data_IF_514125235451
#
_entry.id   IF_514125235451
#
_cell.length_a   1.000
_cell.length_b   1.000
_cell.length_c   1.000
_cell.angle_alpha   90.00
_cell.angle_beta   90.00
_cell.angle_gamma   90.00
#
_symmetry.space_group_name_H-M   'P 1'
#
loop_
_entity.id
_entity.type
_entity.pdbx_description
1 polymer ?
#
# COMPACT_ATOMS: atom_id res chain seq x y z
N UNK A 1 -26.02 15.80 -0.48
CA UNK A 1 -25.19 15.95 1.04
C UNK A 1 -24.77 14.56 1.74
N UNK A 2 -25.60 14.04 2.18
CA UNK A 2 -25.27 12.57 3.39
C UNK A 2 -24.91 11.55 2.31
N UNK A 3 -25.56 11.22 1.14
CA UNK A 3 -24.68 10.47 0.35
C UNK A 3 -23.45 10.65 -0.18
N UNK A 4 -22.65 11.56 -0.45
CA UNK A 4 -21.47 12.21 -1.05
C UNK A 4 -20.98 11.80 1.19
N UNK A 5 -20.95 11.89 1.69
CA UNK A 5 -20.68 11.31 2.97
C UNK A 5 -20.46 9.89 3.13
N UNK A 6 -21.20 9.23 3.05
CA UNK A 6 -21.25 7.50 2.83
C UNK A 6 -20.34 7.19 1.64
N UNK A 7 -20.03 7.85 1.08
CA UNK A 7 -19.50 7.54 -0.36
C UNK A 7 -17.89 7.56 0.26
N UNK A 8 -17.43 8.67 0.85
CA UNK A 8 -16.43 8.90 1.15
C UNK A 8 -15.94 8.00 2.20
N UNK A 9 -17.03 7.58 3.28
CA UNK A 9 -16.85 6.99 4.74
C UNK A 9 -16.31 5.42 3.55
N UNK A 10 -17.13 4.67 2.83
CA UNK A 10 -16.58 3.85 2.50
C UNK A 10 -15.29 3.88 1.52
N UNK A 11 -14.95 4.50 0.48
CA UNK A 11 -13.54 5.12 -0.03
C UNK A 11 -11.97 5.07 1.34
N UNK A 12 -12.37 5.82 2.21
CA UNK A 12 -11.90 5.72 3.60
C UNK A 12 -11.65 4.33 4.10
N UNK A 13 -12.73 3.66 4.08
CA UNK A 13 -12.46 2.82 4.64
C UNK A 13 -11.45 1.53 3.77
N UNK A 14 -12.39 1.23 2.41
CA UNK A 14 -11.35 0.21 1.36
C UNK A 14 -10.13 0.96 1.55
N UNK A 15 -9.57 2.21 1.40
CA UNK A 15 -8.17 2.54 1.22
C UNK A 15 -7.47 2.35 2.43
N UNK A 16 -7.85 3.15 3.73
CA UNK A 16 -7.46 2.56 4.95
C UNK A 16 -7.22 1.12 5.14
N UNK A 17 -7.80 0.34 5.04
CA UNK A 17 -7.71 -1.24 4.97
C UNK A 17 -6.96 -1.90 4.00
N UNK A 18 -7.05 -1.75 2.81
CA UNK A 18 -6.21 -2.32 1.65
C UNK A 18 -4.71 -1.90 1.66
N UNK A 19 -4.74 -0.43 1.89
CA UNK A 19 -3.29 0.23 1.83
C UNK A 19 -2.10 -0.28 2.63
N UNK A 20 -2.66 -1.01 3.76
CA UNK A 20 -1.24 -1.83 4.90
C UNK A 20 -1.45 -3.38 4.65
N UNK A 21 -2.38 -3.69 4.56
CA UNK A 21 -2.66 -5.36 4.19
C UNK A 21 -2.41 -5.64 2.69
N UNK A 22 -1.31 -6.71 2.85
CA UNK A 22 -1.65 -7.63 1.63
C UNK A 22 -2.73 -8.09 0.51
N UNK A 23 -3.85 -7.20 0.26
CA UNK A 23 -4.74 -7.29 -0.66
C UNK A 23 -4.85 -6.35 -1.62
N UNK A 24 -4.05 -5.74 -1.93
CA UNK A 24 -4.48 -4.94 -3.11
C UNK A 24 -5.36 -4.06 -2.95
N UNK A 25 -5.13 -2.42 -2.76
CA UNK A 25 -6.02 -1.43 -2.94
C UNK A 25 -6.94 -1.88 -4.35
N UNK A 26 -6.32 -1.36 -5.56
CA UNK A 26 -6.56 -1.02 -6.74
C UNK A 26 -7.80 -2.50 -7.30
N UNK A 27 -7.31 -3.38 -6.76
CA UNK A 27 -8.30 -4.47 -6.92
C UNK A 27 -9.66 -4.42 -6.54
N UNK A 28 -9.66 -4.01 -5.09
CA UNK A 28 -10.73 -3.52 -4.17
C UNK A 28 -11.60 -2.23 -5.22
N UNK A 29 -10.99 -1.26 -5.48
CA UNK A 29 -11.69 -0.25 -5.93
C UNK A 29 -11.74 -0.79 -7.54
N UNK A 30 -11.14 -1.42 -8.11
CA UNK A 30 -12.29 -1.64 -9.16
C UNK A 30 -13.49 -2.54 -8.86
N UNK A 31 -13.19 -3.35 -8.44
CA UNK A 31 -14.64 -4.47 -7.67
C UNK A 31 -15.27 -3.72 -7.32
N UNK A 32 -15.44 -2.26 -6.63
CA UNK A 32 -16.38 -1.32 -6.11
C UNK A 32 -16.90 -0.23 -6.93
N UNK A 33 -15.97 -0.17 -8.14
CA UNK A 33 -16.63 0.95 -9.29
C UNK A 33 -17.06 -0.05 -10.11
N UNK A 34 -17.28 -1.31 -9.95
CA UNK A 34 -18.25 -1.70 -11.12
C UNK A 34 -19.33 -2.56 -10.61
N UNK A 35 -19.01 -2.21 -9.30
CA UNK A 35 -20.88 -2.16 -8.76
C UNK A 35 -20.94 -1.71 -8.52
N UNK A 36 -20.74 0.10 -7.86
CA UNK A 36 -21.55 1.46 -7.66
C UNK A 36 -19.98 2.48 -9.09
N UNK A 37 -21.29 3.65 -9.04
CA UNK A 37 -20.43 4.35 -9.64
C UNK A 37 -20.44 5.56 -8.75
N UNK A 38 -19.30 5.88 -7.61
CA UNK A 38 -19.18 6.79 -6.49
C UNK A 38 -19.17 8.40 -7.56
N UNK A 39 -19.93 9.04 -6.55
CA UNK A 39 -20.61 10.66 -7.24
C UNK A 39 -19.31 11.35 -6.87
N UNK A 40 -18.63 11.13 -6.07
CA UNK A 40 -17.59 12.07 -4.46
C UNK A 40 -16.41 11.28 -5.10
N UNK A 41 -16.62 10.25 -5.91
CA UNK A 41 -14.26 10.08 -6.65
C UNK A 41 -14.19 11.01 -7.13
N UNK A 42 -12.80 11.62 -7.09
CA UNK A 42 -12.09 12.44 -7.70
C UNK A 42 -10.61 12.05 -7.52
N UNK A 43 -10.21 12.85 -8.10
CA UNK A 43 -8.94 12.83 -7.66
C UNK A 43 -8.50 14.04 -6.32
N UNK A 44 -8.82 14.53 -6.01
CA UNK A 44 -8.77 15.03 -4.87
C UNK A 44 -9.39 14.21 -3.76
N UNK A 45 -10.05 13.58 -3.44
CA UNK A 45 -10.71 12.70 -2.79
C UNK A 45 -9.19 11.77 -2.58
N UNK A 46 -9.21 11.13 -3.96
CA UNK A 46 -7.53 10.03 -3.90
C UNK A 46 -6.82 10.52 -3.28
N UNK A 47 -6.13 12.02 -3.63
CA UNK A 47 -4.90 12.64 -2.42
C UNK A 47 -5.61 11.95 -1.11
N UNK A 48 -6.43 12.90 -0.78
CA UNK A 48 -6.67 12.74 0.20
C UNK A 48 -6.95 11.87 1.40
N UNK A 49 -7.28 10.60 0.50
CA UNK A 49 -7.29 9.20 1.49
C UNK A 49 -5.79 8.98 1.27
N UNK A 50 -4.98 8.65 0.41
CA UNK A 50 -3.53 8.90 0.46
C UNK A 50 -2.84 9.62 1.78
N UNK A 51 -2.94 11.05 1.99
CA UNK A 51 -2.57 11.81 2.71
C UNK A 51 -2.95 11.50 4.43
N UNK A 52 -4.32 11.06 4.41
CA UNK A 52 -4.69 10.52 5.42
C UNK A 52 -3.88 9.05 6.29
N UNK A 53 -3.26 8.41 4.83
CA UNK A 53 -2.88 7.20 5.12
C UNK A 53 -1.39 7.73 5.57
N UNK A 54 -1.06 8.19 5.24
CA UNK A 54 0.25 8.59 5.22
C UNK A 54 0.55 9.35 6.76
N UNK A 55 -0.44 10.24 7.19
CA UNK A 55 -0.59 10.44 8.43
C UNK A 55 -0.70 9.08 9.33
N UNK A 56 -1.40 8.89 9.36
CA UNK A 56 -1.35 7.40 10.16
C UNK A 56 -0.10 6.81 10.93
N UNK A 57 0.34 6.09 9.35
CA UNK A 57 1.76 5.58 9.79
C UNK A 57 2.78 6.25 10.15
N UNK A 58 2.97 7.87 9.90
CA UNK A 58 3.79 8.37 10.48
C UNK A 58 3.50 8.38 12.01
N UNK A 59 2.49 8.88 12.09
CA UNK A 59 1.62 8.78 13.45
C UNK A 59 1.88 7.48 14.14
N UNK A 60 1.99 6.67 13.96
CA UNK A 60 2.10 5.28 14.21
C UNK A 60 3.80 5.04 14.63
N UNK A 61 4.19 4.97 13.99
CA UNK A 61 5.95 5.21 14.11
C UNK A 61 6.79 6.26 14.48
N UNK A 62 5.98 7.39 14.96
CA UNK A 62 6.43 8.61 15.33
C UNK A 62 7.65 8.91 16.51
N UNK A 63 7.57 7.62 17.30
CA UNK A 63 8.87 7.25 18.41
C UNK A 63 10.37 6.80 17.40
N UNK A 64 9.98 5.63 16.54
CA UNK A 64 10.70 5.35 15.76
C UNK A 64 11.53 6.35 14.90
N UNK A 65 10.49 7.04 14.03
CA UNK A 65 11.00 8.89 13.33
C UNK A 65 11.66 9.87 14.61
N UNK A 66 10.90 10.01 14.93
CA UNK A 66 11.20 11.15 15.98
C UNK A 66 13.10 10.81 16.98
N UNK A 67 13.20 9.24 17.31
CA UNK A 67 14.50 9.43 17.57
C UNK A 67 15.58 9.33 16.62
N UNK A 68 15.66 10.24 16.18
CA UNK A 68 16.69 9.83 14.66
C UNK A 68 18.46 9.73 14.99
N UNK A 69 18.90 9.90 16.24
CA UNK A 69 19.88 9.33 16.63
C UNK A 69 20.10 8.39 16.64
N UNK A 70 18.82 7.51 17.51
CA UNK A 70 19.39 5.77 17.89
C UNK A 70 18.97 5.20 16.76
N UNK A 71 18.07 5.70 15.75
CA UNK A 71 17.00 5.36 14.56
C UNK A 71 17.88 5.64 13.16
N UNK A 72 18.87 6.39 12.73
CA UNK A 72 19.52 6.49 12.02
C UNK A 72 19.80 5.79 10.59
N UNK A 73 20.62 4.68 11.29
CA UNK A 73 19.97 3.56 10.08
C UNK A 73 19.33 3.08 9.96
N UNK A 74 18.50 2.57 10.19
CA UNK A 74 16.83 1.87 9.83
C UNK A 74 16.54 3.47 8.45
N UNK A 75 16.35 4.63 9.05
CA UNK A 75 15.54 5.73 8.44
C UNK A 75 16.53 5.61 7.47
N UNK A 76 18.10 5.73 7.26
CA UNK A 76 18.91 5.48 6.11
C UNK A 76 18.68 4.88 5.09
N UNK A 77 18.87 3.33 5.76
CA UNK A 77 17.90 2.12 4.60
C UNK A 77 16.67 2.51 4.36
N UNK A 78 15.79 2.94 4.85
CA UNK A 78 14.31 2.68 4.36
C UNK A 78 13.99 4.07 3.18
N UNK A 79 15.13 5.37 3.27
CA UNK A 79 15.53 6.11 2.41
C UNK A 79 16.20 5.12 1.18
N UNK A 80 17.09 4.59 1.57
CA UNK A 80 17.78 4.13 0.41
C UNK A 80 16.98 3.19 -0.46
N UNK A 81 16.40 2.24 0.48
CA UNK A 81 15.17 1.17 -0.44
C UNK A 81 13.69 1.97 -1.06
N UNK A 82 13.94 3.04 -0.92
CA UNK A 82 12.73 3.77 -1.52
C UNK A 82 13.34 4.45 -2.83
N UNK A 83 13.93 4.78 -2.99
CA UNK A 83 14.88 5.32 -4.65
C UNK A 83 14.03 4.09 -5.90
N UNK A 84 14.50 3.20 -6.09
CA UNK A 84 14.35 2.41 -7.26
C UNK A 84 12.87 2.58 -7.35
N UNK A 85 11.52 2.07 -6.78
CA UNK A 85 10.20 2.90 -6.35
C UNK A 85 10.44 4.08 -6.93
N UNK A 86 10.68 5.33 -6.12
CA UNK A 86 10.68 6.46 -6.80
C UNK A 86 11.00 7.37 -7.91
N UNK A 87 11.75 6.37 -9.02
CA UNK A 87 12.47 6.69 -9.77
C UNK A 87 11.76 5.96 -11.31
N UNK A 88 11.53 4.73 -11.14
CA UNK A 88 10.72 3.91 -11.85
C UNK A 88 8.99 4.63 -11.71
N UNK A 89 8.56 4.99 -10.65
CA UNK A 89 7.40 5.93 -10.48
C UNK A 89 6.94 6.64 -11.15
N UNK A 90 8.34 7.73 -11.42
CA UNK A 90 7.99 8.93 -11.96
C UNK A 90 8.50 8.43 -13.49
N UNK A 91 9.59 7.47 -13.80
CA UNK A 91 9.45 7.24 -15.29
C UNK A 91 7.87 6.80 -15.81
N UNK A 92 7.54 5.79 -14.88
CA UNK A 92 6.09 5.15 -15.65
C UNK A 92 5.17 6.23 -15.50
N UNK A 93 4.95 7.04 -14.91
CA UNK A 93 3.96 8.68 -14.70
C UNK A 93 4.17 9.51 -16.16
N UNK A 94 5.38 9.79 -16.23
CA UNK A 94 6.00 10.68 -17.40
C UNK A 94 5.60 10.34 -18.55
N UNK A 95 6.15 9.10 -18.59
CA UNK A 95 5.75 8.24 -19.79
C UNK A 95 4.49 7.85 -20.24
N UNK A 96 3.35 8.11 -19.50
CA UNK A 96 1.79 7.35 -19.40
C UNK A 96 2.05 5.77 -19.13
N UNK A 97 3.14 5.27 -19.27
CA UNK A 97 2.94 3.56 -19.38
C UNK A 97 1.63 3.15 -17.78
N UNK A 98 1.91 4.02 -17.24
CA UNK A 98 0.96 3.36 -15.63
C UNK A 98 -0.36 3.16 -16.22
N UNK A 99 -0.86 3.70 -17.22
CA UNK A 99 -2.33 3.87 -17.78
C UNK A 99 -2.55 2.71 -18.41
N UNK A 100 -1.92 2.27 -19.14
CA UNK A 100 -1.99 1.03 -19.88
C UNK A 100 -2.11 -0.10 -19.35
N UNK A 101 -1.25 -0.73 -18.05
CA UNK A 101 -1.52 -1.59 -17.11
C UNK A 101 -2.69 -1.34 -16.23
N UNK A 102 -3.62 -0.16 -16.26
CA UNK A 102 -4.89 -0.24 -15.41
C UNK A 102 -5.87 -1.20 -16.29
N UNK A 103 -5.79 -2.22 -16.13
CA UNK A 103 -6.77 -3.20 -17.20
C UNK A 103 -7.28 -4.56 -15.93
N UNK A 104 -8.60 -4.76 -16.48
CA UNK A 104 -9.31 -5.58 -15.24
C UNK A 104 -8.22 -7.16 -15.11
N UNK A 105 -8.28 -7.75 -16.38
CA UNK A 105 -7.04 -8.63 -16.72
C UNK A 105 -6.11 -8.34 -16.11
N UNK A 106 -4.82 -7.62 -16.45
CA UNK A 106 -3.71 -7.06 -15.52
C UNK A 106 -3.82 -7.92 -13.96
N UNK A 107 -4.84 -7.26 -13.79
CA UNK A 107 -5.46 -6.92 -11.92
C UNK A 107 -5.47 -8.04 -11.57
N UNK A 108 -6.69 -9.21 -12.41
CA UNK A 108 -6.89 -10.28 -11.74
C UNK A 108 -5.44 -11.35 -12.04
N UNK A 109 -4.86 -11.35 -13.20
CA UNK A 109 -3.27 -12.21 -12.76
C UNK A 109 -2.61 -12.06 -12.26
N UNK A 110 -2.23 -10.68 -11.57
CA UNK A 110 -1.45 -10.23 -10.95
C UNK A 110 -1.51 -10.70 -9.26
N UNK A 111 -3.15 -9.94 -8.86
CA UNK A 111 -3.52 -10.67 -7.71
C UNK A 111 -3.43 -11.83 -7.22
N UNK A 112 -3.41 -13.07 -8.02
CA UNK A 112 -3.34 -14.56 -8.31
C UNK A 112 -1.87 -14.96 -7.88
N UNK A 113 -0.96 -14.43 -8.84
CA UNK A 113 0.34 -14.62 -8.90
C UNK A 113 0.88 -14.53 -7.86
N UNK A 114 0.19 -13.07 -7.46
CA UNK A 114 1.79 -12.34 -6.02
C UNK A 114 0.45 -12.94 -4.90
N UNK A 115 -0.58 -13.64 -4.71
CA UNK A 115 -1.06 -14.17 -3.60
C UNK A 115 -0.40 -15.62 -3.21
N UNK A 116 0.13 -16.29 -4.69
CA UNK A 116 0.92 -17.23 -4.19
C UNK A 116 2.65 -17.52 -4.20
N UNK A 117 2.78 -16.44 -4.43
CA UNK A 117 4.52 -15.83 -4.06
C UNK A 117 4.50 -14.97 -2.99
N UNK A 118 3.42 -14.70 -2.34
CA UNK A 118 3.47 -14.60 -0.93
C UNK A 118 3.32 -15.38 0.08
N UNK A 119 2.25 -16.85 -0.43
CA UNK A 119 2.05 -17.98 0.17
C UNK A 119 3.12 -18.78 0.71
N UNK A 120 4.37 -18.97 -0.62
CA UNK A 120 5.25 -19.43 -1.01
C UNK A 120 6.01 -19.11 0.57
N UNK A 121 6.48 -17.59 0.14
CA UNK A 121 7.53 -16.80 1.32
C UNK A 121 7.04 -16.98 2.56
N UNK A 122 5.86 -17.22 3.11
CA UNK A 122 5.28 -17.18 4.23
C UNK A 122 5.64 -18.79 5.10
N UNK A 123 5.95 -19.65 4.45
CA UNK A 123 6.14 -21.05 4.49
C UNK A 123 6.63 -21.43 5.45
N UNK A 124 8.31 -20.33 5.01
CA UNK A 124 9.41 -20.63 6.05
C UNK A 124 9.84 -20.12 7.34
N UNK A 125 10.22 -21.18 7.98
CA UNK A 125 10.47 -20.22 9.69
C UNK A 125 11.45 -19.34 9.37
N UNK A 126 11.53 -18.34 9.56
CA UNK A 126 12.39 -17.28 9.63
C UNK A 126 12.68 -16.42 10.86
N UNK A 127 14.22 -15.96 11.23
CA UNK A 127 14.51 -15.07 12.68
C UNK A 127 14.83 -14.21 12.29
N UNK A 128 15.46 -14.05 11.48
CA UNK A 128 16.24 -12.48 11.25
C UNK A 128 14.80 -10.99 11.53
N UNK A 129 15.89 -10.32 12.13
CA UNK A 129 15.06 -8.72 13.06
C UNK A 129 15.64 -7.52 12.19
N UNK A 130 14.91 -6.69 11.90
CA UNK A 130 15.15 -6.03 11.22
C UNK A 130 16.13 -4.68 12.32
N UNK A 131 16.78 -5.15 13.83
CA UNK A 131 17.67 -4.38 14.38
C UNK A 131 18.87 -4.64 14.11
N UNK A 132 19.23 -6.13 13.66
CA UNK A 132 20.27 -6.59 13.57
C UNK A 132 20.79 -6.84 12.20
N UNK A 133 19.79 -7.69 11.33
CA UNK A 133 20.22 -7.93 10.03
C UNK A 133 19.57 -7.00 8.91
N UNK A 134 18.96 -5.80 9.34
CA UNK A 134 18.47 -5.23 8.09
C UNK A 134 19.85 -4.43 7.61
N UNK A 135 20.46 -4.87 6.19
CA UNK A 135 21.27 -4.07 5.71
C UNK A 135 21.40 -3.55 4.65
N UNK A 136 22.08 -2.56 3.51
CA UNK A 136 21.81 -2.34 2.51
C UNK A 136 21.43 -3.14 1.21
N UNK A 137 22.18 -4.35 0.81
CA UNK A 137 21.59 -5.49 0.57
C UNK A 137 20.20 -5.72 0.56
N UNK A 138 20.18 -5.75 1.77
CA UNK A 138 18.96 -6.71 1.87
C UNK A 138 17.63 -5.14 1.65
N UNK A 139 17.63 -4.18 2.10
CA UNK A 139 17.04 -2.87 1.53
C UNK A 139 17.13 -2.84 -0.01
N UNK A 140 17.58 -3.26 -0.41
CA UNK A 140 17.52 -2.81 -1.95
C UNK A 140 17.34 -4.04 -2.70
N UNK A 141 17.17 -5.12 -2.22
CA UNK A 141 16.34 -5.98 -2.93
C UNK A 141 14.57 -5.93 -2.91
N UNK A 142 14.60 -5.54 -1.35
CA UNK A 142 13.75 -5.02 -1.06
C UNK A 142 12.87 -3.97 -2.07
N UNK A 143 13.56 -2.97 -2.12
CA UNK A 143 13.01 -1.80 -2.60
C UNK A 143 12.94 -2.19 -4.37
N UNK A 144 13.74 -2.79 -5.14
CA UNK A 144 13.70 -3.16 -6.15
C UNK A 144 12.45 -4.37 -6.51
N UNK A 145 12.07 -5.41 -5.51
CA UNK A 145 10.91 -5.88 -5.63
C UNK A 145 9.80 -4.79 -4.77
N UNK A 146 10.11 -3.91 -4.74
CA UNK A 146 8.77 -2.79 -4.58
C UNK A 146 8.76 -2.24 -6.01
N UNK A 147 9.25 -1.97 -6.89
CA UNK A 147 8.70 -1.25 -8.20
C UNK A 147 7.52 -2.51 -8.95
N UNK A 148 7.44 -3.61 -8.45
CA UNK A 148 6.35 -4.51 -8.83
C UNK A 148 5.26 -3.95 -8.42
N UNK A 149 5.29 -3.41 -7.66
CA UNK A 149 3.95 -2.76 -6.84
C UNK A 149 2.94 -1.49 -7.93
N UNK A 150 3.96 -0.58 -8.82
CA UNK A 150 3.38 0.08 -9.83
C UNK A 150 2.73 -0.63 -10.72
N UNK A 151 2.34 -2.05 -10.77
CA UNK A 151 1.10 -2.93 -11.64
C UNK A 151 0.43 -3.27 -10.35
N UNK A 152 -0.60 -2.93 -11.11
CA UNK A 152 -1.87 -2.77 -10.00
C UNK A 152 -2.11 -4.00 -9.57
N UNK A 153 -2.64 -4.98 -8.95
CA UNK A 153 -3.23 -6.00 -8.25
C UNK A 153 -2.23 -6.47 -7.55
N UNK A 154 -0.85 -6.30 -7.75
CA UNK A 154 0.60 -6.70 -6.99
C UNK A 154 0.51 -6.82 -5.70
N UNK A 155 -0.16 -5.33 -5.15
CA UNK A 155 0.16 -5.05 -3.45
C UNK A 155 1.20 -4.27 -2.63
N UNK A 156 1.81 -3.20 -2.73
CA UNK A 156 2.43 -3.05 -2.63
C UNK A 156 3.16 -3.59 -0.90
N UNK A 157 1.95 -3.28 -0.36
CA UNK A 157 2.63 -4.33 0.82
C UNK A 157 2.63 -5.73 0.76
N UNK A 158 1.81 -6.65 -0.02
CA UNK A 158 2.29 -7.82 -0.35
C UNK A 158 3.72 -8.05 -1.10
N UNK A 159 4.20 -7.28 -1.80
CA UNK A 159 5.11 -7.13 -2.18
C UNK A 159 6.06 -7.58 -1.80
N UNK A 160 6.79 -6.14 -0.88
CA UNK A 160 7.47 -5.48 0.21
C UNK A 160 7.82 -7.01 1.68
N UNK A 161 6.53 -7.16 1.84
CA UNK A 161 6.72 -8.17 3.00
C UNK A 161 6.70 -9.62 2.51
N UNK A 162 6.55 -10.02 0.91
CA UNK A 162 7.39 -11.43 -0.08
C UNK A 162 8.51 -10.72 0.08
N UNK A 163 9.13 -9.67 -0.18
CA UNK A 163 10.35 -9.79 -0.44
C UNK A 163 11.34 -10.12 0.83
N UNK A 164 10.95 -9.27 1.89
CA UNK A 164 11.66 -9.53 3.19
C UNK A 164 11.38 -10.73 4.01
N UNK A 165 10.29 -11.09 3.62
CA UNK A 165 10.13 -13.23 3.97
C UNK A 165 11.01 -13.77 3.36
N UNK A 166 11.31 -13.84 2.05
CA UNK A 166 12.41 -14.18 0.95
C UNK A 166 13.42 -14.14 1.64
N UNK A 167 14.16 -13.03 2.41
CA UNK A 167 14.99 -12.78 2.67
C UNK A 167 15.39 -13.55 4.22
N UNK A 168 14.50 -14.26 4.75
CA UNK A 168 14.82 -14.50 6.17
C UNK A 168 13.66 -13.67 7.23
N UNK A 169 13.71 -12.54 7.17
CA UNK A 169 12.70 -11.61 8.22
C UNK A 169 11.49 -12.37 8.78
N UNK A 170 11.18 -12.41 10.63
CA UNK A 170 10.18 -12.61 10.93
C UNK A 170 9.03 -12.19 9.89
N UNK A 171 8.10 -12.17 10.63
CA UNK A 171 6.56 -11.78 9.99
C UNK A 171 6.26 -10.57 10.66
N UNK A 172 6.68 -9.93 11.53
CA UNK A 172 6.28 -8.65 11.92
C UNK A 172 7.42 -7.15 11.98
N UNK A 173 8.34 -8.27 11.75
CA UNK A 173 9.62 -7.17 10.99
C UNK A 173 9.65 -6.87 9.80
N UNK A 174 9.26 -8.09 9.17
CA UNK A 174 8.71 -7.99 6.87
C UNK A 174 7.44 -6.84 6.96
N UNK A 175 6.71 -6.78 7.64
CA UNK A 175 5.71 -5.92 7.84
C UNK A 175 5.87 -4.65 8.76
N UNK A 176 7.05 -4.56 9.28
CA UNK A 176 7.65 -2.92 9.56
C UNK A 176 8.19 -2.68 9.01
N UNK A 177 9.13 -3.44 8.23
CA UNK A 177 10.03 -2.71 6.53
C UNK A 177 9.01 -2.32 5.82
N UNK A 178 7.93 -3.23 5.14
CA UNK A 178 6.60 -2.63 4.43
C UNK A 178 6.46 -1.69 5.02
N UNK A 179 5.45 -0.81 6.12
CA UNK A 179 5.40 -0.08 6.65
C UNK A 179 6.12 1.13 6.66
N UNK A 180 6.98 0.90 6.91
CA UNK A 180 8.22 1.88 6.74
C UNK A 180 8.59 2.68 5.24
N UNK A 181 8.94 1.85 4.51
CA UNK A 181 8.84 2.17 3.23
C UNK A 181 7.86 2.62 2.51
N UNK A 182 6.48 2.21 2.82
CA UNK A 182 5.52 2.87 2.48
C UNK A 182 5.57 5.04 2.93
N UNK A 183 6.00 4.96 3.83
CA UNK A 183 6.14 6.47 3.97
C UNK A 183 6.76 7.38 2.70
N UNK A 184 8.14 6.65 2.56
CA UNK A 184 8.09 7.77 1.17
C UNK A 184 7.83 7.74 0.16
N UNK A 185 7.09 5.87 -0.31
CA UNK A 185 6.32 5.96 -1.29
C UNK A 185 4.85 6.62 -1.48
N UNK A 186 3.98 6.67 -0.20
CA UNK A 186 2.78 7.53 -0.05
C UNK A 186 3.43 9.25 -0.30
N UNK A 187 3.94 9.33 0.38
CA UNK A 187 4.49 11.18 0.01
C UNK A 187 5.11 11.38 -1.26
N UNK A 188 5.68 10.43 -2.37
CA UNK A 188 6.06 10.73 -3.84
C UNK A 188 4.44 10.69 -4.01
N UNK A 189 3.82 9.66 -3.79
CA UNK A 189 2.36 9.80 -4.65
C UNK A 189 1.89 10.97 -4.72
N UNK A 190 1.83 11.08 -3.48
CA UNK A 190 0.86 12.23 -2.67
C UNK A 190 1.37 13.46 -3.88
N UNK A 191 2.52 13.87 -3.92
CA UNK A 191 3.29 15.16 -4.37
C UNK A 191 3.02 15.00 -6.02
N UNK A 192 2.85 14.14 -6.65
CA UNK A 192 3.28 13.85 -8.12
C UNK A 192 1.54 13.98 -8.35
N UNK A 193 0.82 13.68 -7.39
CA UNK A 193 -0.81 13.74 -7.70
C UNK A 193 -1.49 14.96 -7.72
N UNK A 194 -0.75 15.65 -6.13
CA UNK A 194 -1.07 17.21 -6.29
C UNK A 194 -0.86 18.38 -7.55
N UNK A 195 0.70 17.70 -8.54
CA UNK A 195 0.55 18.59 -9.13
C UNK A 195 -0.23 18.21 -10.35
N UNK A 196 -0.73 17.30 -10.26
CA UNK A 196 -2.27 17.16 -11.38
C UNK A 196 -3.64 18.28 -10.79
N UNK A 197 -3.75 18.14 -9.67
CA UNK A 197 -4.33 18.89 -8.67
C UNK A 197 -4.52 20.21 -8.84
N UNK A 198 -3.62 21.05 -9.51
CA UNK A 198 -3.01 22.30 -9.95
C UNK A 198 -3.46 22.76 -10.69
N UNK A 199 -3.13 21.69 -11.69
CA UNK A 199 -3.70 21.53 -13.27
C UNK A 199 -5.47 21.91 -13.93
N UNK A 200 -5.82 21.49 -12.90
CA UNK A 200 -7.21 21.66 -12.84
C UNK A 200 -8.57 22.66 -11.75
N UNK A 201 -9.30 23.11 -12.68
CA UNK A 201 -10.79 23.89 -11.57
C UNK A 201 -10.73 22.97 -10.57
N UNK A 202 -10.07 22.67 -9.32
CA UNK A 202 -11.04 21.22 -8.03
C UNK A 202 -11.31 22.47 -6.64
N UNK A 203 -12.35 22.45 -6.43
CA UNK A 203 -13.10 23.08 -5.12
C UNK A 203 -12.89 22.35 -4.13
N UNK A 204 -11.75 22.58 -3.08
CA UNK A 204 -11.56 22.43 -1.69
C UNK A 204 -13.15 22.68 -0.72
N UNK A 205 -13.67 21.01 -0.44
CA UNK A 205 -14.54 21.08 0.14
C UNK A 205 -14.48 19.87 1.48
N UNK A 206 -15.88 20.15 2.47
CA UNK A 206 -15.55 19.82 3.41
C UNK A 206 -15.30 17.83 3.08
N UNK A 207 -15.39 17.49 2.39
CA UNK A 207 -15.57 15.90 1.67
C UNK A 207 -13.87 15.88 2.18
N UNK A 208 -13.43 16.51 1.30
CA UNK A 208 -11.45 16.02 1.17
C UNK A 208 -11.13 16.12 3.15
N UNK A 209 -11.35 16.86 3.81
CA UNK A 209 -11.25 16.85 5.04
C UNK A 209 -11.79 15.33 6.29
N UNK A 210 -13.24 14.73 5.74
CA UNK A 210 -13.70 13.87 5.98
C UNK A 210 -12.93 12.65 6.06
N UNK A 211 -12.27 12.93 4.48
CA UNK A 211 -12.20 11.43 3.49
C UNK A 211 -10.11 11.57 4.26
N UNK A 212 -9.39 12.24 4.54
CA UNK A 212 -8.27 12.74 5.56
C UNK A 212 -8.42 11.68 6.84
N UNK A 213 -9.60 12.35 7.32
CA UNK A 213 -9.63 11.77 8.90
C UNK A 213 -10.21 10.35 9.04
N UNK A 214 -10.92 10.26 8.37
CA UNK A 214 -11.43 8.60 8.40
C UNK A 214 -10.20 7.78 7.63
N UNK A 215 -9.48 8.11 6.59
CA UNK A 215 -8.14 7.49 6.11
C UNK A 215 -7.41 7.34 7.17
N UNK A 216 -6.99 8.25 8.02
CA UNK A 216 -6.37 8.10 9.15
C UNK A 216 -6.66 7.35 10.54
N UNK A 217 -7.94 7.31 10.12
CA UNK A 217 -8.34 6.58 11.23
C UNK A 217 -8.51 5.12 10.79
N UNK A 218 -8.72 4.58 9.53
CA UNK A 218 -8.78 3.01 9.73
C UNK A 218 -7.72 2.68 8.95
N UNK A 219 -6.32 4.04 8.78
CA UNK A 219 -5.37 3.32 8.69
C UNK A 219 -4.21 2.81 9.97
N UNK A 220 -4.28 3.91 10.62
CA UNK A 220 -4.01 3.09 12.21
C UNK A 220 -4.91 2.48 12.80
N UNK A 221 -5.47 2.18 12.96
CA UNK A 221 -6.56 0.73 13.52
C UNK A 221 -6.13 -0.36 12.47
N UNK A 222 -6.19 -0.79 11.24
CA UNK A 222 -4.96 -1.06 9.94
C UNK A 222 -4.02 -1.68 10.79
N UNK A 223 -3.10 -0.80 10.92
CA UNK A 223 -1.88 -1.01 10.75
C UNK A 223 -1.70 -1.84 12.51
N UNK A 224 -1.91 -0.79 13.52
CA UNK A 224 -1.96 -1.42 14.94
C UNK A 224 -2.37 -3.04 14.71
N UNK A 225 -3.90 -3.64 14.69
CA UNK A 225 -4.31 -4.73 14.18
C UNK A 225 -3.54 -5.57 13.52
N UNK A 226 -2.91 -5.50 12.54
CA UNK A 226 -2.36 -6.19 11.26
C UNK A 226 -1.36 -6.89 11.86
N UNK A 227 -0.39 -5.83 13.00
CA UNK A 227 0.83 -5.97 13.41
C UNK A 227 0.43 -6.96 14.88
N UNK A 228 -0.50 -6.91 15.54
CA UNK A 228 -0.69 -7.68 16.60
C UNK A 228 -1.43 -9.03 16.16
N UNK A 229 -2.03 -9.59 15.26
CA UNK A 229 -2.75 -10.39 14.18
C UNK A 229 -1.30 -11.14 13.54
N UNK A 230 -0.53 -10.84 12.82
CA UNK A 230 0.51 -11.14 12.70
C UNK A 230 1.84 -11.67 13.14
N UNK A 231 1.85 -11.31 14.57
CA UNK A 231 2.52 -12.00 15.50
C UNK A 231 2.14 -12.93 16.20
N UNK A 232 0.60 -13.53 15.91
CA UNK A 232 0.22 -14.68 16.46
C UNK A 232 -0.09 -16.10 15.00
N UNK A 233 -0.60 -15.24 13.75
CA UNK A 233 -0.95 -15.94 12.78
C UNK A 233 -0.54 -15.83 11.70
N UNK A 234 -0.52 -16.46 10.27
CA UNK A 234 0.75 -16.15 9.21
C UNK A 234 -0.68 -15.65 8.06
N UNK A 235 -0.01 -15.34 7.16
CA UNK A 235 -0.36 -14.61 5.85
C UNK A 235 -1.33 -15.51 5.01
N UNK A 236 -1.63 -16.87 5.55
CA UNK A 236 -2.60 -17.56 5.35
C UNK A 236 -4.01 -16.80 4.78
N UNK A 237 -4.32 -16.40 5.45
CA UNK A 237 -6.10 -15.19 5.48
C UNK A 237 -6.25 -14.52 4.18
N UNK A 238 -5.02 -13.40 4.42
CA UNK A 238 -4.48 -12.79 3.29
C UNK A 238 -4.45 -13.50 1.91
N UNK A 239 -3.68 -14.39 1.84
CA UNK A 239 -3.63 -15.20 0.27
C UNK A 239 -4.56 -15.68 0.28
N UNK A 240 -6.23 -16.97 0.64
CA UNK A 240 -6.97 -16.94 0.54
C UNK A 240 -7.83 -16.10 -0.30
N UNK A 241 -8.31 -14.90 0.89
CA UNK A 241 -9.00 -13.59 0.12
C UNK A 241 -8.20 -12.87 -1.12
N UNK A 242 -7.02 -12.80 -1.72
CA UNK A 242 -6.86 -12.58 -2.46
C UNK A 242 -7.01 -13.67 -3.94
N UNK A 243 -6.95 -14.91 -3.49
CA UNK A 243 -7.48 -16.05 -4.13
C UNK A 243 -9.21 -15.56 -4.65
N UNK A 244 -9.59 -15.21 -3.70
CA UNK A 244 -11.02 -15.49 -4.04
C UNK A 244 -11.54 -14.03 -4.75
N UNK A 245 -10.59 -12.73 -4.60
CA UNK A 245 -10.81 -11.56 -5.41
C UNK A 245 -10.50 -11.83 -6.33
N UNK A 246 -9.16 -12.55 -6.62
CA UNK A 246 -9.14 -12.69 -8.31
C UNK A 246 -10.07 -13.36 -9.35
N UNK A 247 -10.52 -14.87 -8.38
CA UNK A 247 -12.03 -15.40 -8.91
C UNK A 247 -12.67 -14.59 -9.23
N UNK A 248 -12.74 -13.48 -8.59
CA UNK A 248 -14.37 -12.74 -8.65
C UNK A 248 -14.08 -11.77 -9.93
N UNK A 249 -12.24 -11.24 -9.91
CA UNK A 249 -12.42 -10.30 -11.03
C UNK A 249 -12.59 -11.74 -12.42
N UNK A 250 -12.11 -12.79 -12.44
CA UNK A 250 -12.11 -13.19 -13.66
C UNK A 250 -13.50 -13.83 -14.32
N UNK A 251 -13.94 -13.79 -12.83
CA UNK A 251 -15.73 -13.80 -13.14
C UNK A 251 -16.60 -12.52 -14.17
N UNK A 252 -15.40 -11.54 -13.63
CA UNK A 252 -16.48 -10.51 -14.59
C UNK A 252 -15.39 -10.14 -15.86
N UNK A 253 -14.43 -10.71 -16.60
CA UNK A 253 -14.45 -10.90 -17.59
C UNK A 253 -14.54 -12.10 -18.76
N UNK A 254 -14.90 -13.18 -17.75
CA UNK A 254 -15.75 -14.49 -18.44
C UNK A 254 -16.76 -14.53 -18.25
#
# INVERSE_FOLDING_TARGET
MFQNIIEVLILSAIQGVSEFLPISSSAHLILVSSLYEFKSSSLLIDISLHLGSLVAIVYYFKEELLNINKNKRIISLIVIGSFPLIIFGYILYTTGLIYSLRNIETIAWTTLIFAIVLYISDKSRFDKKISTNLNIQSILFIGIMQILSLVPGVSRAGITITAARILKFNRVDSSKISFLLSIPALAGASVLSLKDVFNQPTEFNYLVIIAIIFAFIFSFLTVKYFLIYINKFSMNAFVIYRIIIALVLFSLIY
#
